data_IF_105646323006
#
_entry.id   IF_105646323006
#
_cell.length_a   1.000
_cell.length_b   1.000
_cell.length_c   1.000
_cell.angle_alpha   90.00
_cell.angle_beta   90.00
_cell.angle_gamma   90.00
#
_symmetry.space_group_name_H-M   'P 1'
#
loop_
_entity.id
_entity.type
_entity.pdbx_description
1 polymer ?
#
# COMPACT_ATOMS: atom_id res chain seq x y z
N UNK A 1 -1.74 -2.02 -15.54
CA UNK A 1 -1.14 -1.86 -14.09
C UNK A 1 0.18 -1.12 -14.35
N UNK A 2 0.03 0.17 -13.45
CA UNK A 2 1.72 0.97 -13.29
C UNK A 2 2.34 0.58 -12.33
N UNK A 3 1.83 -0.23 -11.27
CA UNK A 3 2.39 -0.44 -9.81
C UNK A 3 3.96 -1.07 -9.85
N UNK A 4 4.72 -0.77 -8.85
CA UNK A 4 5.90 -1.10 -8.90
C UNK A 4 5.91 -1.88 -7.58
N UNK A 5 6.56 -3.23 -7.00
CA UNK A 5 7.44 -3.48 -5.92
C UNK A 5 8.53 -2.63 -5.03
N UNK A 6 8.38 -2.65 -3.80
CA UNK A 6 9.33 -1.51 -3.41
C UNK A 6 9.02 -0.04 -3.23
N UNK A 7 8.11 0.09 -4.27
CA UNK A 7 7.84 1.71 -4.47
C UNK A 7 7.34 2.67 -3.49
N UNK A 8 7.52 3.88 -3.32
CA UNK A 8 7.42 4.78 -2.45
C UNK A 8 6.34 6.10 -2.63
N UNK A 9 5.93 6.89 -2.15
CA UNK A 9 5.36 8.03 -2.08
C UNK A 9 6.82 9.33 -2.33
N UNK A 10 8.04 8.66 -1.23
CA UNK A 10 9.08 9.21 -1.70
C UNK A 10 9.44 8.46 -2.70
N UNK A 11 10.35 9.35 -3.89
CA UNK A 11 10.91 8.52 -4.71
C UNK A 11 12.45 8.23 -4.18
N UNK A 12 13.13 8.35 -3.45
CA UNK A 12 14.24 8.13 -3.02
C UNK A 12 14.09 6.63 -2.03
N UNK A 13 12.83 5.91 -1.35
CA UNK A 13 12.61 4.70 -1.02
C UNK A 13 12.99 3.77 -2.56
N UNK A 14 11.92 4.07 -3.61
CA UNK A 14 12.07 3.00 -5.06
C UNK A 14 13.82 3.13 -5.46
N UNK A 15 14.59 4.11 -5.15
CA UNK A 15 15.19 4.16 -5.67
C UNK A 15 16.83 3.08 -4.83
N UNK A 16 16.10 2.98 -3.46
CA UNK A 16 17.12 2.00 -3.16
C UNK A 16 17.56 0.75 -3.13
N UNK A 17 16.06 0.43 -3.75
CA UNK A 17 15.58 -0.88 -4.36
C UNK A 17 15.74 -1.63 -5.93
N UNK A 18 16.37 0.00 -6.64
CA UNK A 18 16.27 -0.45 -7.89
C UNK A 18 14.98 -0.04 -8.55
N UNK A 19 14.11 0.21 -7.68
CA UNK A 19 12.47 0.11 -7.97
C UNK A 19 12.02 1.57 -8.92
N UNK A 20 10.51 1.35 -10.02
CA UNK A 20 10.19 2.05 -10.60
C UNK A 20 9.50 3.02 -9.44
N UNK A 21 10.08 4.40 -9.93
CA UNK A 21 9.06 5.39 -9.03
C UNK A 21 8.08 5.91 -8.74
N UNK A 22 7.36 6.40 -7.82
CA UNK A 22 5.98 6.39 -8.52
C UNK A 22 6.00 7.86 -9.73
N UNK A 23 6.75 8.63 -9.50
CA UNK A 23 6.88 9.97 -10.73
C UNK A 23 6.81 8.41 -11.88
N UNK A 24 7.82 7.91 -11.75
CA UNK A 24 8.24 7.24 -13.47
C UNK A 24 6.65 6.27 -13.89
N UNK A 25 5.96 5.82 -12.74
CA UNK A 25 4.58 5.28 -13.32
C UNK A 25 3.95 6.12 -13.57
N UNK A 26 3.59 7.67 -13.31
CA UNK A 26 3.07 8.48 -13.18
C UNK A 26 3.32 8.97 -15.54
N UNK A 27 4.77 8.91 -15.18
CA UNK A 27 5.48 8.94 -16.65
C UNK A 27 4.81 8.06 -17.69
N UNK A 28 4.91 6.64 -17.12
CA UNK A 28 4.83 5.64 -18.28
C UNK A 28 2.92 5.82 -18.52
N UNK A 29 1.92 6.30 -17.26
CA UNK A 29 0.67 6.26 -17.67
C UNK A 29 0.31 7.18 -18.94
N UNK A 30 1.29 8.26 -18.84
CA UNK A 30 1.10 9.68 -19.80
C UNK A 30 1.27 9.16 -21.01
N UNK A 31 2.84 8.18 -21.03
CA UNK A 31 2.67 7.54 -22.28
C UNK A 31 2.07 7.03 -23.06
N UNK A 32 1.42 5.81 -21.68
CA UNK A 32 -0.14 5.20 -22.40
C UNK A 32 -1.25 5.43 -22.70
N UNK A 33 -1.39 6.93 -21.85
CA UNK A 33 -2.64 7.82 -22.37
C UNK A 33 -2.30 8.29 -23.88
N UNK A 34 -1.24 8.77 -24.01
CA UNK A 34 -0.67 9.37 -25.56
C UNK A 34 -1.03 8.53 -26.62
N UNK A 35 -0.33 7.15 -26.05
CA UNK A 35 -0.55 5.28 -26.97
C UNK A 35 -1.91 5.72 -27.55
N UNK A 36 -3.15 5.53 -26.25
CA UNK A 36 -4.51 5.49 -26.46
C UNK A 36 -5.04 6.57 -27.41
N UNK A 37 -4.47 8.10 -27.13
CA UNK A 37 -5.12 8.85 -27.45
C UNK A 37 -5.09 8.66 -29.28
N UNK A 38 -3.80 8.29 -29.57
CA UNK A 38 -3.05 8.66 -31.53
C UNK A 38 -4.24 6.93 -31.83
N UNK A 39 -4.31 6.36 -30.95
CA UNK A 39 -5.33 4.93 -31.54
C UNK A 39 -7.00 5.12 -31.50
N UNK A 40 -7.37 6.09 -30.93
CA UNK A 40 -8.90 6.15 -30.90
C UNK A 40 -9.61 7.63 -31.05
N UNK A 41 -8.60 8.71 -31.37
CA UNK A 41 -9.04 9.76 -31.25
C UNK A 41 -9.25 10.50 -30.08
N UNK A 42 -8.96 12.11 -29.84
CA UNK A 42 -9.37 12.63 -28.69
C UNK A 42 -10.84 12.28 -27.87
N UNK A 43 -11.77 12.69 -28.79
CA UNK A 43 -12.79 12.50 -27.97
C UNK A 43 -13.11 11.37 -27.22
N UNK A 44 -12.75 9.43 -28.25
CA UNK A 44 -13.35 8.91 -27.55
C UNK A 44 -11.98 8.45 -26.20
N UNK A 45 -10.84 8.67 -26.34
CA UNK A 45 -9.74 8.79 -25.73
C UNK A 45 -10.59 9.72 -24.14
N UNK A 46 -10.91 11.37 -24.21
CA UNK A 46 -11.45 11.50 -22.62
C UNK A 46 -12.71 10.76 -22.29
N UNK A 47 -13.50 10.14 -23.21
CA UNK A 47 -14.43 9.42 -22.47
C UNK A 47 -14.13 8.00 -21.71
N UNK A 48 -13.19 7.61 -22.02
CA UNK A 48 -12.22 6.22 -21.55
C UNK A 48 -11.91 6.56 -20.74
N UNK A 49 -10.68 7.77 -20.09
CA UNK A 49 -9.99 8.22 -18.97
C UNK A 49 -10.95 9.11 -17.84
N UNK A 50 -11.99 9.63 -18.87
CA UNK A 50 -12.39 10.42 -18.00
C UNK A 50 -13.56 9.47 -17.02
N UNK A 51 -14.26 8.52 -17.25
CA UNK A 51 -14.93 6.82 -16.90
C UNK A 51 -13.95 6.65 -15.78
N UNK A 52 -12.88 6.28 -15.95
CA UNK A 52 -12.02 5.74 -15.24
C UNK A 52 -11.31 5.56 -13.66
N UNK A 53 -11.43 4.75 -13.28
CA UNK A 53 -10.90 4.60 -11.88
C UNK A 53 -9.19 4.43 -11.41
N UNK A 54 -8.78 5.09 -10.79
CA UNK A 54 -7.75 5.28 -10.27
C UNK A 54 -7.11 4.92 -9.25
N UNK A 55 -6.62 3.85 -8.60
CA UNK A 55 -6.09 2.94 -7.25
C UNK A 55 -4.62 3.18 -6.77
N UNK A 56 -4.40 3.92 -6.08
CA UNK A 56 -3.12 3.76 -5.56
C UNK A 56 -2.79 3.66 -4.19
N UNK A 57 -1.84 2.57 -4.42
CA UNK A 57 -1.51 1.72 -2.94
C UNK A 57 -0.04 1.71 -2.88
N UNK A 58 0.65 2.89 -1.86
CA UNK A 58 1.95 2.89 -1.55
C UNK A 58 1.70 3.57 -0.19
N UNK A 59 3.32 3.79 0.40
CA UNK A 59 3.68 3.65 1.69
C UNK A 59 4.45 3.25 2.23
N UNK A 60 3.62 1.75 2.70
CA UNK A 60 4.48 0.82 3.24
C UNK A 60 5.91 0.56 3.45
N UNK A 61 6.37 1.10 2.10
CA UNK A 61 7.74 1.03 2.08
C UNK A 61 8.94 2.17 2.54
N UNK A 62 8.17 3.01 2.07
CA UNK A 62 8.29 4.53 2.81
C UNK A 62 8.89 4.55 4.17
N UNK A 63 8.40 3.65 4.97
CA UNK A 63 8.50 3.16 6.47
C UNK A 63 9.25 1.91 6.65
N UNK A 64 8.95 0.74 6.36
CA UNK A 64 9.60 -0.21 6.55
C UNK A 64 11.13 -0.59 5.63
N UNK A 65 11.08 -0.87 4.43
CA UNK A 65 12.06 -0.53 3.96
C UNK A 65 13.00 0.67 3.46
N UNK A 66 12.45 1.81 4.25
CA UNK A 66 13.40 3.19 4.01
C UNK A 66 13.67 3.68 5.70
N UNK A 67 12.63 4.51 5.89
CA UNK A 67 12.14 5.33 7.22
C UNK A 67 13.33 4.09 8.54
N UNK A 68 12.85 3.59 8.80
CA UNK A 68 13.06 2.74 10.22
C UNK A 68 14.73 1.81 9.70
N UNK A 69 14.68 1.62 8.88
CA UNK A 69 16.31 1.06 8.47
C UNK A 69 17.32 2.26 8.42
N UNK A 70 16.84 3.35 8.05
CA UNK A 70 17.96 4.09 7.68
C UNK A 70 18.24 4.99 8.78
N UNK A 71 18.99 5.02 9.21
CA UNK A 71 18.84 5.68 10.76
C UNK A 71 19.81 7.36 10.25
N UNK A 72 20.06 7.61 9.42
CA UNK A 72 20.03 9.37 8.63
C UNK A 72 18.48 10.01 8.67
N UNK A 73 17.80 8.73 8.41
CA UNK A 73 16.32 9.83 7.82
C UNK A 73 15.41 9.61 9.61
N UNK A 74 15.86 8.54 9.73
CA UNK A 74 15.11 8.47 11.55
C UNK A 74 15.68 9.04 12.39
N UNK A 75 16.69 9.45 12.04
CA UNK A 75 17.64 11.09 13.23
C UNK A 75 17.00 12.24 12.80
N UNK A 76 16.76 12.41 11.15
CA UNK A 76 16.22 13.65 11.04
C UNK A 76 15.07 14.16 11.42
N UNK A 77 13.94 12.75 11.08
CA UNK A 77 12.42 13.34 11.20
C UNK A 77 12.12 12.36 12.19
N UNK A 78 11.43 13.10 12.60
CA UNK A 78 10.12 12.06 13.88
C UNK A 78 9.44 11.21 13.01
N UNK A 79 8.19 10.29 12.98
CA UNK A 79 7.49 9.35 12.18
C UNK A 79 6.34 10.14 11.75
N UNK A 80 5.80 11.42 12.64
CA UNK A 80 5.29 12.41 12.45
C UNK A 80 5.61 13.30 11.59
N UNK A 81 6.75 13.79 11.59
CA UNK A 81 7.30 15.03 10.38
C UNK A 81 7.59 14.18 9.23
N UNK A 82 7.89 12.70 8.75
CA UNK A 82 8.27 12.21 7.90
C UNK A 82 6.67 12.04 6.88
N UNK A 83 6.03 11.75 8.19
CA UNK A 83 4.75 11.85 7.19
C UNK A 83 3.80 12.86 6.23
N UNK A 84 4.38 14.01 7.55
CA UNK A 84 4.09 15.35 6.61
C UNK A 84 4.97 15.48 5.47
N UNK A 85 6.01 14.97 5.05
CA UNK A 85 6.80 15.17 3.72
C UNK A 85 6.00 14.31 2.99
N UNK A 86 5.64 12.82 3.41
CA UNK A 86 4.93 11.78 2.41
C UNK A 86 4.07 12.44 1.81
N UNK A 87 3.10 13.15 2.83
CA UNK A 87 1.44 13.98 2.08
C UNK A 87 1.69 14.90 1.50
N UNK A 88 3.08 15.16 1.49
CA UNK A 88 3.21 16.62 0.20
C UNK A 88 3.42 15.52 -1.01
N UNK A 89 4.26 14.90 -1.17
CA UNK A 89 4.53 13.79 -2.34
C UNK A 89 3.08 12.99 -2.97
N UNK A 90 2.13 12.47 -1.55
CA UNK A 90 0.95 12.49 -1.86
C UNK A 90 -0.01 13.49 -2.73
N UNK A 91 -0.56 14.65 -2.21
CA UNK A 91 -0.80 15.73 -2.37
C UNK A 91 -0.11 16.27 -4.02
N UNK A 92 0.84 16.12 -3.98
CA UNK A 92 1.52 16.70 -5.78
C UNK A 92 0.99 15.63 -6.35
N UNK A 93 1.18 14.31 -6.59
CA UNK A 93 0.97 13.04 -7.60
C UNK A 93 -0.43 13.07 -7.40
N UNK A 94 -1.56 13.42 -6.75
CA UNK A 94 -3.04 13.39 -6.84
C UNK A 94 -3.39 14.94 -7.85
N UNK A 95 -2.53 16.00 -7.10
CA UNK A 95 -3.01 16.76 -8.19
C UNK A 95 -2.48 16.66 -9.91
N UNK A 96 -0.85 15.99 -10.09
CA UNK A 96 -0.96 15.72 -11.37
C UNK A 96 -1.47 14.48 -12.27
N UNK A 97 -2.34 14.07 -11.23
CA UNK A 97 -3.53 13.06 -12.16
C UNK A 97 -4.50 13.86 -12.70
N UNK A 98 -5.02 14.77 -11.62
CA UNK A 98 -6.45 15.21 -11.57
C UNK A 98 -5.88 16.09 -12.87
N UNK A 99 -5.16 17.33 -12.92
CA UNK A 99 -4.53 17.67 -14.11
C UNK A 99 -4.25 16.97 -15.76
N UNK A 100 -4.20 15.48 -15.20
CA UNK A 100 -4.02 14.85 -16.64
C UNK A 100 -5.65 13.92 -16.84
N UNK A 101 -6.38 14.58 -15.96
CA UNK A 101 -8.12 14.66 -16.40
C UNK A 101 -8.39 13.24 -15.37
N UNK A 102 -8.25 13.04 -14.62
CA UNK A 102 -8.57 11.92 -13.53
C UNK A 102 -9.66 12.48 -12.67
N UNK A 103 -10.58 11.62 -12.44
CA UNK A 103 -11.91 12.77 -11.52
C UNK A 103 -12.21 11.00 -10.60
N UNK A 104 -11.66 10.30 -10.17
CA UNK A 104 -12.17 8.67 -9.73
C UNK A 104 -10.90 8.15 -9.11
N UNK A 105 -10.42 8.72 -7.69
CA UNK A 105 -9.33 8.14 -7.12
C UNK A 105 -9.64 7.77 -6.24
N UNK A 106 -9.13 6.05 -5.67
CA UNK A 106 -9.66 5.41 -4.64
C UNK A 106 -7.77 5.40 -3.72
N UNK A 107 -7.46 5.91 -3.05
CA UNK A 107 -6.21 5.62 -2.24
C UNK A 107 -6.17 4.93 -1.08
N UNK A 108 -5.38 3.58 -0.90
CA UNK A 108 -5.26 2.74 0.45
C UNK A 108 -4.84 3.59 1.30
N UNK A 109 -5.15 3.25 2.73
CA UNK A 109 -4.41 3.63 3.88
C UNK A 109 -3.02 2.54 4.05
N UNK A 110 -2.77 3.04 5.08
CA UNK A 110 -0.76 1.75 5.32
C UNK A 110 -1.76 0.65 5.79
N UNK A 111 -1.38 -0.65 5.90
CA UNK A 111 -1.28 -1.79 6.79
C UNK A 111 -1.20 -1.27 7.96
N UNK A 112 -1.45 -2.45 9.19
CA UNK A 112 -0.93 -2.45 10.73
C UNK A 112 0.19 -3.00 10.27
N UNK A 113 1.14 -1.86 10.05
CA UNK A 113 3.15 -1.79 9.60
C UNK A 113 3.65 -2.98 10.71
N UNK A 114 3.34 -3.02 11.81
CA UNK A 114 3.79 -3.66 13.47
C UNK A 114 3.40 -5.11 13.60
N UNK A 115 2.51 -5.43 12.35
CA UNK A 115 1.50 -6.66 12.62
C UNK A 115 2.45 -7.56 11.35
N UNK A 116 3.28 -7.08 10.36
CA UNK A 116 3.79 -7.65 9.39
C UNK A 116 4.84 -8.55 9.99
N UNK A 117 4.76 -10.11 9.48
CA UNK A 117 6.13 -10.39 9.78
C UNK A 117 7.40 -10.13 9.83
N UNK A 118 7.62 -9.24 8.86
CA UNK A 118 8.98 -8.46 8.68
C UNK A 118 9.64 -7.75 9.80
N UNK A 119 8.71 -7.07 10.20
CA UNK A 119 8.26 -5.80 11.02
C UNK A 119 8.43 -6.33 12.36
N UNK A 120 7.74 -7.94 12.87
CA UNK A 120 7.72 -8.31 14.26
C UNK A 120 8.95 -9.10 14.07
N UNK A 121 9.92 -9.69 13.19
CA UNK A 121 11.31 -9.80 13.37
C UNK A 121 12.36 -8.94 13.52
N UNK A 122 12.33 -7.90 12.89
CA UNK A 122 13.04 -6.63 12.75
C UNK A 122 13.02 -5.97 14.34
N UNK A 123 11.80 -5.25 14.85
CA UNK A 123 11.57 -4.53 15.70
C UNK A 123 11.18 -4.97 17.01
N UNK A 124 10.73 -5.99 16.97
CA UNK A 124 9.72 -6.63 18.29
C UNK A 124 10.83 -7.43 19.35
N UNK A 125 11.91 -7.29 18.79
CA UNK A 125 12.76 -8.06 20.12
C UNK A 125 12.91 -9.57 19.91
N UNK A 126 14.30 -9.76 20.56
CA UNK A 126 14.15 -11.49 20.30
C UNK A 126 13.17 -12.44 21.12
N UNK A 127 12.80 -13.44 20.03
CA UNK A 127 11.93 -14.05 20.72
C UNK A 127 10.33 -13.41 20.66
N UNK A 128 9.88 -11.95 20.46
CA UNK A 128 8.77 -11.78 20.42
C UNK A 128 7.77 -12.03 19.16
N UNK A 129 6.51 -12.48 19.56
CA UNK A 129 5.73 -12.76 18.01
C UNK A 129 4.91 -11.79 17.99
N UNK A 130 4.80 -10.83 18.84
CA UNK A 130 3.41 -9.99 18.84
C UNK A 130 3.76 -8.81 17.58
N UNK A 131 2.28 -7.84 17.63
CA UNK A 131 2.65 -6.88 16.59
C UNK A 131 3.60 -5.84 17.19
N UNK A 132 4.34 -4.74 17.00
CA UNK A 132 5.09 -3.72 16.97
C UNK A 132 4.01 -2.66 17.30
N UNK A 133 3.54 -2.22 18.47
CA UNK A 133 3.11 -1.24 18.70
C UNK A 133 3.37 -0.15 18.35
N UNK A 134 4.57 0.34 18.42
CA UNK A 134 5.03 1.45 18.07
C UNK A 134 4.57 1.94 16.27
N UNK A 135 4.92 1.00 15.73
CA UNK A 135 4.54 0.52 14.12
C UNK A 135 3.17 0.78 14.00
N UNK A 136 2.27 0.59 14.55
CA UNK A 136 0.74 0.36 14.08
C UNK A 136 0.22 1.72 14.78
N UNK A 137 1.24 2.46 15.75
CA UNK A 137 0.42 3.99 15.84
C UNK A 137 0.95 4.90 15.21
N UNK A 138 2.25 4.48 14.74
CA UNK A 138 2.95 5.26 13.33
C UNK A 138 1.84 5.12 11.96
N UNK A 139 1.41 4.03 11.59
CA UNK A 139 0.71 3.94 10.58
C UNK A 139 -0.69 4.69 10.69
N UNK A 140 -1.59 4.57 11.90
CA UNK A 140 -2.67 5.29 12.51
C UNK A 140 -2.71 6.43 12.66
N UNK A 141 -1.81 7.07 12.71
CA UNK A 141 -1.40 8.35 12.70
C UNK A 141 -1.10 9.13 11.15
N UNK A 142 -0.32 8.18 10.48
CA UNK A 142 -0.55 8.70 9.03
C UNK A 142 -1.81 8.35 7.94
N UNK A 143 -2.47 7.23 8.81
CA UNK A 143 -3.91 7.67 7.80
C UNK A 143 -4.80 8.59 8.24
N UNK A 144 -4.68 8.77 9.42
CA UNK A 144 -5.48 10.30 9.51
C UNK A 144 -4.73 11.42 8.68
N UNK A 145 -3.12 11.75 9.08
CA UNK A 145 -3.37 12.47 7.81
C UNK A 145 -3.47 12.39 6.38
N UNK A 146 -3.61 11.29 5.88
CA UNK A 146 -3.84 10.84 4.72
C UNK A 146 -5.18 11.62 4.03
N UNK A 147 -6.45 10.87 5.17
CA UNK A 147 -7.70 10.94 5.78
C UNK A 147 -7.73 12.59 5.19
N UNK A 148 -7.35 13.67 6.41
CA UNK A 148 -7.54 14.86 6.63
C UNK A 148 -6.63 15.87 5.07
N UNK A 149 -5.34 15.27 4.47
CA UNK A 149 -5.23 15.83 2.99
C UNK A 149 -6.17 15.15 1.76
N UNK A 150 -7.04 14.15 1.64
CA UNK A 150 -7.58 13.47 1.12
C UNK A 150 -8.59 14.58 1.34
N UNK A 151 -9.27 14.92 2.34
CA UNK A 151 -10.22 16.20 2.35
C UNK A 151 -10.17 17.02 1.68
N UNK A 152 -9.05 17.33 2.64
CA UNK A 152 -8.34 19.04 1.56
C UNK A 152 -8.05 19.25 -0.04
N UNK A 153 -8.01 18.11 -0.31
CA UNK A 153 -7.61 17.96 -2.48
C UNK A 153 -9.50 17.84 -2.65
N UNK A 154 -10.03 17.44 -2.02
CA UNK A 154 -11.74 16.65 -2.76
C UNK A 154 -12.34 18.59 -2.32
N UNK A 155 -12.08 19.31 -1.44
CA UNK A 155 -12.23 20.38 -1.46
C UNK A 155 -11.85 21.52 -2.30
N UNK A 156 -10.43 21.52 -2.92
CA UNK A 156 -9.85 22.23 -3.72
C UNK A 156 -9.91 21.73 -5.03
N UNK A 157 -10.35 20.44 -5.02
CA UNK A 157 -10.85 20.06 -6.61
C UNK A 157 -11.69 19.85 -7.19
N UNK A 158 -12.48 20.82 -8.15
CA UNK A 158 -13.37 20.36 -8.07
C UNK A 158 -13.97 19.32 -9.02
N UNK A 159 -14.62 18.63 -8.91
CA UNK A 159 -15.28 17.38 -9.29
C UNK A 159 -14.25 16.35 -9.41
N UNK A 160 -13.30 16.15 -8.08
CA UNK A 160 -12.61 15.16 -8.26
C UNK A 160 -13.62 14.09 -7.06
N UNK A 161 -13.20 12.88 -7.08
CA UNK A 161 -13.50 11.66 -6.19
C UNK A 161 -12.62 11.32 -5.70
N UNK A 162 -12.32 11.76 -4.54
CA UNK A 162 -11.18 10.93 -3.58
C UNK A 162 -11.82 10.40 -2.19
N UNK A 163 -11.48 8.81 -2.16
CA UNK A 163 -11.82 8.42 -1.33
C UNK A 163 -10.57 7.58 -0.76
N UNK A 164 -10.53 7.60 0.62
CA UNK A 164 -9.62 6.38 1.30
C UNK A 164 -10.03 5.34 1.37
N UNK A 165 -9.39 4.18 0.86
CA UNK A 165 -10.05 2.81 1.31
C UNK A 165 -9.09 2.33 2.04
N UNK A 166 -9.83 1.75 3.25
CA UNK A 166 -9.31 1.35 4.46
C UNK A 166 -9.06 -0.03 4.51
N UNK A 167 -7.92 -0.57 4.51
CA UNK A 167 -7.39 -1.73 4.60
C UNK A 167 -6.37 -2.05 5.80
N UNK A 168 -6.11 -1.05 6.83
CA UNK A 168 -6.30 -1.58 8.24
C UNK A 168 -6.73 -2.23 8.98
N UNK A 169 -8.31 -2.26 9.14
CA UNK A 169 -9.18 -2.66 10.01
C UNK A 169 -9.13 -4.20 9.44
N UNK A 170 -9.52 -3.88 8.37
CA UNK A 170 -9.92 -5.60 7.53
C UNK A 170 -8.31 -6.53 7.74
N UNK A 171 -7.22 -5.88 7.71
CA UNK A 171 -6.15 -7.06 7.62
C UNK A 171 -5.91 -7.21 9.64
N UNK A 172 -6.47 -5.88 10.56
CA UNK A 172 -5.66 -6.41 11.71
C UNK A 172 -6.75 -7.51 12.21
N UNK A 173 -7.99 -7.13 11.31
CA UNK A 173 -9.21 -7.93 12.28
C UNK A 173 -8.72 -9.42 11.38
N UNK A 174 -8.40 -9.92 10.92
CA UNK A 174 -7.94 -11.19 10.49
C UNK A 174 -6.66 -11.36 11.23
N UNK A 175 -5.75 -10.56 11.65
CA UNK A 175 -4.37 -10.87 12.30
C UNK A 175 -4.96 -10.89 13.75
N UNK A 176 -6.00 -10.14 14.28
CA UNK A 176 -6.21 -10.54 15.82
C UNK A 176 -7.59 -11.63 15.96
N UNK A 177 -8.37 -11.80 15.29
CA UNK A 177 -9.32 -12.81 15.19
C UNK A 177 -8.90 -13.59 14.16
N UNK A 178 -8.06 -14.65 13.45
CA UNK A 178 -7.78 -14.78 11.94
C UNK A 178 -8.89 -16.18 11.83
N UNK A 179 -9.41 -16.77 13.27
CA UNK A 179 -10.69 -18.23 12.51
C UNK A 179 -11.69 -17.46 12.49
N UNK A 180 -12.54 -16.53 13.05
CA UNK A 180 -13.60 -15.33 12.95
C UNK A 180 -13.37 -14.47 11.29
N UNK A 181 -12.56 -14.25 10.61
CA UNK A 181 -12.23 -13.63 9.88
C UNK A 181 -12.04 -14.59 8.52
N UNK A 182 -12.10 -15.83 8.68
CA UNK A 182 -11.35 -16.63 7.46
C UNK A 182 -10.77 -18.31 8.13
N UNK A 183 -10.37 -19.17 6.85
CA UNK A 183 -10.01 -20.21 7.77
C UNK A 183 -8.66 -19.98 7.90
N UNK A 184 -8.14 -19.34 8.81
CA UNK A 184 -6.82 -18.67 8.86
C UNK A 184 -6.54 -19.56 10.23
N UNK A 185 -5.60 -20.46 10.44
CA UNK A 185 -4.89 -20.49 11.28
C UNK A 185 -3.61 -19.83 11.70
N UNK A 186 -2.52 -19.30 11.20
CA UNK A 186 -1.70 -18.42 11.47
C UNK A 186 -1.58 -16.72 10.57
N UNK A 187 -1.55 -16.19 11.48
CA UNK A 187 -1.52 -14.62 11.31
C UNK A 187 -0.29 -13.88 11.51
N UNK A 188 0.89 -14.50 12.57
CA UNK A 188 2.22 -13.76 12.93
C UNK A 188 3.04 -14.13 11.85
N UNK A 189 3.10 -15.70 11.39
CA UNK A 189 3.98 -15.75 10.27
C UNK A 189 3.47 -16.03 9.15
N UNK A 190 4.95 -15.82 8.08
CA UNK A 190 4.61 -15.93 6.62
C UNK A 190 4.41 -17.67 6.04
N UNK A 191 3.46 -17.91 5.04
CA UNK A 191 3.84 -19.00 5.00
C UNK A 191 4.56 -19.23 3.56
N UNK A 192 5.82 -18.25 3.45
CA UNK A 192 7.11 -18.38 2.52
C UNK A 192 7.89 -17.36 3.55
N UNK A 193 8.52 -18.88 4.38
CA UNK A 193 9.82 -18.28 5.06
C UNK A 193 10.11 -19.02 6.65
N UNK A 194 10.83 -19.35 7.17
CA UNK A 194 11.40 -19.90 8.38
C UNK A 194 10.46 -19.03 9.79
N UNK A 195 10.02 -18.17 9.92
CA UNK A 195 9.44 -17.40 10.60
C UNK A 195 10.77 -16.72 11.60
N UNK A 196 12.02 -16.58 10.73
CA UNK A 196 13.25 -16.50 10.87
C UNK A 196 14.05 -15.59 10.18
N UNK A 197 13.57 -16.08 8.83
CA UNK A 197 13.90 -15.80 7.84
C UNK A 197 11.92 -15.58 7.27
N UNK A 198 11.92 -14.25 7.30
CA UNK A 198 10.65 -13.97 6.76
C UNK A 198 10.49 -14.28 5.66
N UNK A 199 11.77 -14.34 4.54
CA UNK A 199 11.43 -14.27 3.35
C UNK A 199 12.12 -15.48 2.76
N UNK A 200 11.60 -16.69 1.87
CA UNK A 200 12.66 -17.44 1.18
C UNK A 200 12.96 -16.85 0.11
N UNK A 201 14.23 -17.68 -0.48
CA UNK A 201 14.00 -17.32 -1.89
C UNK A 201 13.41 -17.59 -3.51
N UNK A 202 13.00 -16.61 -3.87
CA UNK A 202 11.81 -16.90 -5.05
C UNK A 202 10.19 -17.12 -4.45
N UNK A 203 10.32 -17.30 -3.12
CA UNK A 203 8.95 -18.25 -1.91
C UNK A 203 8.14 -18.81 -2.96
N UNK A 204 8.51 -20.01 -3.48
CA UNK A 204 7.80 -20.98 -4.53
C UNK A 204 7.43 -22.19 -3.96
N UNK A 205 6.41 -23.09 -4.10
CA UNK A 205 6.23 -24.25 -3.32
C UNK A 205 7.88 -25.03 -2.94
N UNK A 206 8.57 -25.09 -3.53
CA UNK A 206 10.23 -25.35 -3.31
C UNK A 206 10.82 -24.74 -2.53
N UNK A 207 10.86 -23.88 -2.09
CA UNK A 207 11.44 -23.09 -1.40
C UNK A 207 11.67 -23.35 0.51
N UNK A 208 12.65 -24.00 0.76
CA UNK A 208 12.51 -23.89 2.15
C UNK A 208 11.77 -23.00 2.80
N UNK A 209 10.82 -23.98 3.88
CA UNK A 209 9.92 -22.74 4.93
C UNK A 209 8.82 -22.92 4.24
N UNK A 210 8.30 -23.05 2.75
CA UNK A 210 7.17 -22.77 2.03
C UNK A 210 6.19 -23.51 2.87
N UNK A 211 5.11 -22.76 3.35
CA UNK A 211 4.26 -23.85 3.94
C UNK A 211 3.29 -24.78 2.66
N UNK A 212 2.40 -25.98 2.78
CA UNK A 212 1.86 -26.56 2.18
C UNK A 212 0.73 -25.94 1.85
N UNK A 213 0.01 -25.15 2.67
CA UNK A 213 -1.44 -24.71 2.08
C UNK A 213 -1.33 -23.03 2.44
N UNK A 214 -1.52 -22.17 1.69
CA UNK A 214 -1.11 -20.91 2.03
C UNK A 214 -2.67 -20.06 1.65
N UNK A 215 -3.93 -21.10 1.75
CA UNK A 215 -5.20 -20.30 2.38
C UNK A 215 -5.38 -20.28 3.83
N UNK A 216 -4.54 -21.00 4.42
CA UNK A 216 -4.86 -20.88 5.56
C UNK A 216 -3.89 -19.74 6.59
N UNK A 217 -2.94 -19.04 5.84
CA UNK A 217 -2.16 -18.21 6.02
C UNK A 217 -2.80 -16.58 6.43
N UNK A 218 -2.41 -15.82 7.11
CA UNK A 218 -2.81 -14.35 6.81
C UNK A 218 -1.61 -13.70 5.27
N UNK A 219 -0.58 -13.91 6.25
CA UNK A 219 0.41 -13.48 5.02
C UNK A 219 1.30 -14.54 4.22
N UNK A 220 1.44 -14.52 2.92
CA UNK A 220 2.11 -14.90 1.91
C UNK A 220 3.58 -14.99 2.12
N UNK A 221 4.28 -13.54 2.72
CA UNK A 221 5.30 -13.67 2.63
C UNK A 221 5.81 -12.69 4.28
N UNK A 222 6.94 -12.14 4.48
CA UNK A 222 7.39 -11.15 5.30
C UNK A 222 6.47 -9.57 5.47
N UNK A 223 6.16 -9.06 4.32
CA UNK A 223 5.43 -8.23 4.08
C UNK A 223 4.37 -8.38 3.26
N UNK A 224 3.78 -8.96 2.45
CA UNK A 224 1.95 -9.38 1.34
C UNK A 224 1.64 -10.16 2.36
N UNK A 225 -0.13 -9.83 2.20
CA UNK A 225 -0.93 -10.74 2.77
C UNK A 225 -1.48 -12.11 1.65
N UNK A 226 -1.55 -13.24 2.09
CA UNK A 226 -1.73 -14.48 1.13
C UNK A 226 -3.06 -13.79 0.22
N UNK A 227 -3.04 -14.93 -0.98
CA UNK A 227 -4.40 -14.45 -1.86
C UNK A 227 -5.51 -14.50 -0.96
N UNK A 228 -5.70 -15.74 0.25
CA UNK A 228 -7.09 -15.39 0.72
C UNK A 228 -7.51 -14.21 1.67
N UNK A 229 -6.09 -13.68 2.42
CA UNK A 229 -6.21 -12.24 2.63
C UNK A 229 -6.37 -11.05 2.06
N UNK A 230 -6.08 -11.36 0.78
CA UNK A 230 -6.14 -9.86 -0.27
C UNK A 230 -8.02 -9.99 -0.52
N UNK A 231 -8.68 -11.42 -0.44
CA UNK A 231 -9.77 -11.87 -1.64
C UNK A 231 -10.91 -11.06 -0.52
N UNK A 232 -10.48 -11.22 0.72
CA UNK A 232 -11.29 -10.04 1.62
C UNK A 232 -10.96 -8.76 2.08
N UNK A 233 -9.86 -8.48 2.09
CA UNK A 233 -9.77 -6.98 1.91
C UNK A 233 -9.74 -6.07 0.71
N UNK A 234 -9.97 -6.92 -0.73
CA UNK A 234 -10.61 -6.65 -1.59
C UNK A 234 -12.09 -6.57 -1.85
N UNK A 235 -13.08 -7.47 -1.51
CA UNK A 235 -14.51 -7.96 -1.13
C UNK A 235 -14.85 -6.42 0.25
N UNK A 236 -14.04 -5.71 1.27
CA UNK A 236 -13.75 -4.52 1.86
C UNK A 236 -14.16 -3.61 0.80
N UNK A 237 -12.69 -3.18 -0.11
CA UNK A 237 -12.62 -2.42 -0.56
C UNK A 237 -13.67 -2.15 -1.67
N UNK A 238 -13.99 -3.20 -2.41
CA UNK A 238 -15.46 -2.89 -3.53
C UNK A 238 -16.64 -2.22 -2.67
N UNK A 239 -17.00 -2.67 -1.51
CA UNK A 239 -17.77 -1.82 -0.90
C UNK A 239 -17.77 -0.39 -0.36
N UNK A 240 -16.54 -0.09 -0.35
CA UNK A 240 -15.74 1.17 0.50
C UNK A 240 -15.75 1.90 -0.73
N UNK A 241 -15.51 1.78 -1.88
CA UNK A 241 -15.38 2.49 -3.16
C UNK A 241 -16.48 2.74 -3.96
N UNK A 242 -17.63 2.38 -3.49
CA UNK A 242 -19.15 2.22 -4.41
C UNK A 242 -19.24 3.57 -4.65
N UNK A 243 -18.90 4.96 -3.78
CA UNK A 243 -18.89 6.17 -4.12
C UNK A 243 -18.14 6.71 -5.32
N UNK A 244 -16.85 6.21 -5.63
CA UNK A 244 -15.68 6.58 -6.74
C UNK A 244 -16.71 6.18 -7.94
N UNK A 245 -18.27 5.52 -7.70
CA UNK A 245 -18.58 5.29 -9.47
C UNK A 245 -19.93 5.71 -9.10
N UNK A 246 -20.72 6.11 -8.27
CA UNK A 246 -21.54 6.32 -8.06
C UNK A 246 -22.09 8.12 -8.43
#
# INVERSE_FOLDING_TARGET
>A
NFASGASGFDDGTSLLYNAITLNQQLKSYKEYKSKVTNMVGRDRANDIFSRATYLLSTGSSDFLQSYYINPILNRIFTPDRYSDRLMNFYSTFVQNLYNLGARRIGVTTLPPLGCLPSAITMFGGAGNNTCVERLNRDAVSFNTKLNNTSMYLTNKLPGLKLVVLDIYNPLMSMVVNPVANGTFFESRRACCGTGTLETSFLCNARSVGTCSNATSYVFWDGFHPSEAANRIIAANLLVQGISLIS
#
